data_IF_614415637557
#
_entry.id   IF_614415637557
#
_cell.length_a   1.000
_cell.length_b   1.000
_cell.length_c   1.000
_cell.angle_alpha   90.00
_cell.angle_beta   90.00
_cell.angle_gamma   90.00
#
_symmetry.space_group_name_H-M   'P 1'
#
loop_
_entity.id
_entity.type
_entity.pdbx_description
1 polymer ?
#
# COMPACT_ATOMS: atom_id res chain seq x y z
N UNK A 1 -10.19 27.57 37.10
CA UNK A 1 -10.08 26.90 38.27
C UNK A 1 -10.40 25.20 37.76
N UNK A 2 -9.57 24.23 38.32
CA UNK A 2 -8.43 24.03 38.44
C UNK A 2 -7.56 23.10 37.91
N UNK A 3 -5.81 23.09 37.68
CA UNK A 3 -5.00 22.02 36.86
C UNK A 3 -4.94 21.26 37.71
N UNK A 4 -4.47 19.92 38.08
CA UNK A 4 -4.23 18.81 38.49
C UNK A 4 -3.39 18.24 37.52
N UNK A 5 -1.85 18.42 38.17
CA UNK A 5 -0.92 17.92 38.07
C UNK A 5 -0.04 16.52 38.75
N UNK A 6 -0.11 15.10 37.89
CA UNK A 6 0.89 14.38 38.88
C UNK A 6 1.66 13.75 38.21
N UNK A 7 3.01 14.02 38.79
CA UNK A 7 4.12 13.53 38.64
C UNK A 7 4.66 12.36 39.51
N UNK A 8 5.03 11.16 38.93
CA UNK A 8 6.18 9.99 39.36
C UNK A 8 7.17 9.61 38.69
N UNK A 9 8.09 10.67 38.89
CA UNK A 9 9.61 9.60 38.91
C UNK A 9 9.91 9.14 39.46
N UNK A 10 10.77 7.55 38.75
CA UNK A 10 11.93 6.68 39.55
C UNK A 10 13.17 6.46 38.65
N UNK A 11 14.26 6.83 39.20
CA UNK A 11 15.29 6.48 38.70
C UNK A 11 16.09 5.94 39.53
N UNK A 12 17.39 4.61 38.91
CA UNK A 12 17.71 3.93 39.28
C UNK A 12 18.87 3.34 37.90
N UNK A 13 19.95 3.87 37.53
CA UNK A 13 21.48 3.74 37.64
C UNK A 13 22.30 2.15 37.96
N UNK A 14 22.86 2.24 37.42
CA UNK A 14 23.90 1.50 37.63
C UNK A 14 25.09 1.53 36.36
N UNK A 15 26.07 2.05 37.22
CA UNK A 15 27.48 2.40 36.41
C UNK A 15 28.28 1.09 36.38
N UNK A 16 29.34 0.89 35.82
CA UNK A 16 30.35 0.35 36.11
C UNK A 16 31.68 0.48 34.43
N UNK A 17 32.11 1.23 34.67
CA UNK A 17 33.59 1.64 33.57
C UNK A 17 35.00 1.89 34.70
N UNK A 18 36.12 1.24 34.19
CA UNK A 18 37.61 1.04 34.86
C UNK A 18 37.97 -0.06 34.98
N UNK A 19 38.59 -0.62 34.22
CA UNK A 19 40.20 0.26 33.49
C UNK A 19 41.23 -0.57 34.74
N UNK A 20 42.23 -1.22 33.66
CA UNK A 20 44.00 -0.84 34.10
C UNK A 20 44.67 -1.50 35.22
N UNK A 21 45.42 -2.58 34.89
CA UNK A 21 47.10 -2.21 34.76
C UNK A 21 47.66 -3.56 34.86
N UNK A 22 48.80 -3.47 33.71
CA UNK A 22 50.30 -3.92 33.76
C UNK A 22 51.00 -5.12 33.93
N UNK A 23 51.48 -5.86 32.86
CA UNK A 23 52.82 -6.44 32.38
C UNK A 23 53.56 -7.28 33.61
N UNK A 24 54.57 -8.11 33.63
CA UNK A 24 55.41 -8.56 34.01
C UNK A 24 55.66 -9.27 32.98
N UNK A 25 57.42 -8.97 32.16
CA UNK A 25 58.86 -10.02 31.91
C UNK A 25 58.85 -11.22 30.95
N UNK A 26 59.78 -10.67 29.75
CA UNK A 26 60.79 -11.58 29.29
C UNK A 26 61.48 -12.92 29.93
N UNK A 27 61.75 -13.64 28.52
CA UNK A 27 62.36 -13.84 27.50
C UNK A 27 62.93 -14.76 26.88
N UNK A 28 62.33 -14.80 25.91
CA UNK A 28 63.35 -15.28 24.16
C UNK A 28 63.49 -17.15 24.25
N UNK A 29 63.22 -17.56 23.06
CA UNK A 29 64.15 -18.11 22.00
C UNK A 29 63.08 -18.27 20.74
N UNK A 30 63.80 -17.53 19.74
CA UNK A 30 63.57 -18.09 18.40
C UNK A 30 63.83 -18.86 17.30
N UNK A 31 62.52 -19.20 16.42
CA UNK A 31 62.50 -19.53 14.97
C UNK A 31 61.45 -19.21 14.16
N UNK A 32 61.20 -18.93 12.97
CA UNK A 32 60.66 -18.30 11.92
C UNK A 32 59.99 -19.08 10.91
N UNK A 33 59.32 -18.51 10.56
CA UNK A 33 58.35 -19.37 9.15
C UNK A 33 57.28 -20.03 9.03
N UNK A 34 56.00 -19.36 8.46
CA UNK A 34 55.46 -18.47 7.12
C UNK A 34 54.22 -18.66 6.67
N UNK A 35 53.60 -18.14 5.90
CA UNK A 35 52.41 -17.11 5.49
C UNK A 35 51.74 -18.50 5.27
N UNK A 36 50.45 -18.47 5.64
CA UNK A 36 49.58 -17.93 4.49
C UNK A 36 48.03 -17.25 4.81
N UNK A 37 47.76 -16.71 3.92
CA UNK A 37 46.62 -15.55 4.15
C UNK A 37 45.04 -16.47 2.95
N UNK A 38 44.40 -16.80 3.90
CA UNK A 38 43.12 -17.11 3.11
C UNK A 38 42.07 -15.94 3.73
N UNK A 39 41.96 -14.86 2.93
CA UNK A 39 40.96 -14.07 2.93
C UNK A 39 39.39 -14.59 2.40
N UNK A 40 39.02 -15.28 2.83
CA UNK A 40 37.50 -15.81 2.58
C UNK A 40 36.49 -14.44 2.13
N UNK A 41 36.29 -14.09 0.58
CA UNK A 41 35.61 -13.15 0.23
C UNK A 41 34.21 -13.87 0.45
N UNK A 42 33.40 -13.48 1.36
CA UNK A 42 32.14 -14.15 1.15
C UNK A 42 31.47 -12.75 0.02
N UNK A 43 31.22 -13.47 -1.19
CA UNK A 43 30.53 -12.61 -1.94
C UNK A 43 29.18 -13.12 -1.75
N UNK A 44 28.30 -12.39 -0.85
CA UNK A 44 27.14 -12.42 -1.08
C UNK A 44 26.10 -12.10 -2.35
N UNK A 45 26.21 -13.36 -2.81
CA UNK A 45 25.00 -13.65 -3.78
C UNK A 45 23.71 -13.22 -3.40
N UNK A 46 23.32 -11.73 -3.66
CA UNK A 46 21.87 -10.79 -3.33
C UNK A 46 20.93 -12.27 -4.68
N UNK A 47 20.35 -12.95 -4.00
CA UNK A 47 19.62 -12.88 -5.13
C UNK A 47 18.30 -12.17 -5.26
N UNK A 48 18.43 -11.46 -6.83
CA UNK A 48 17.13 -10.70 -6.85
C UNK A 48 15.62 -11.48 -6.85
N UNK A 49 15.22 -11.36 -6.13
CA UNK A 49 13.34 -11.76 -5.85
C UNK A 49 12.85 -11.47 -7.19
N UNK A 50 12.22 -11.98 -7.95
CA UNK A 50 12.05 -12.19 -8.91
C UNK A 50 10.82 -12.00 -8.62
N UNK A 51 9.74 -10.57 -8.06
CA UNK A 51 8.53 -10.42 -7.58
C UNK A 51 7.38 -10.60 -9.24
N UNK A 52 7.02 -11.48 -9.13
CA UNK A 52 5.82 -11.77 -10.17
C UNK A 52 5.27 -10.27 -10.53
N UNK A 53 5.06 -10.00 -11.76
CA UNK A 53 4.04 -9.05 -12.40
C UNK A 53 2.75 -9.55 -12.22
N UNK A 54 1.60 -8.80 -11.33
CA UNK A 54 0.66 -9.44 -11.40
C UNK A 54 -0.51 -9.44 -12.62
N UNK A 55 -0.73 -9.83 -13.31
CA UNK A 55 -1.55 -9.48 -14.86
C UNK A 55 -3.32 -9.16 -14.06
N UNK A 56 -3.51 -7.96 -14.81
CA UNK A 56 -4.58 -6.60 -14.28
C UNK A 56 -5.93 -6.82 -15.50
N UNK A 57 -5.03 -7.61 -16.78
CA UNK A 57 -6.59 -7.95 -18.09
C UNK A 57 -7.41 -7.75 -17.75
N UNK A 58 -8.02 -8.91 -16.54
CA UNK A 58 -9.20 -8.69 -16.60
C UNK A 58 -10.14 -7.65 -16.19
N UNK A 59 -9.39 -7.30 -15.26
CA UNK A 59 -10.15 -6.06 -13.82
C UNK A 59 -10.32 -4.90 -15.26
N UNK A 60 -8.71 -4.36 -16.13
CA UNK A 60 -8.78 -3.34 -17.03
C UNK A 60 -10.24 -3.44 -17.96
N UNK A 61 -10.41 -4.81 -18.51
CA UNK A 61 -11.35 -5.47 -19.26
C UNK A 61 -12.93 -5.01 -18.68
N UNK A 62 -13.37 -5.26 -17.19
CA UNK A 62 -14.53 -5.20 -16.48
C UNK A 62 -14.60 -3.64 -16.54
N UNK A 63 -13.56 -2.69 -16.05
CA UNK A 63 -13.89 -1.74 -15.92
C UNK A 63 -14.27 -0.81 -17.29
N UNK A 64 -13.42 -1.33 -18.42
CA UNK A 64 -13.91 -0.31 -19.34
C UNK A 64 -15.12 -0.52 -20.29
N UNK A 65 -15.52 -2.10 -19.81
CA UNK A 65 -17.14 -2.65 -20.50
C UNK A 65 -18.35 -1.16 -19.19
N UNK A 66 -17.88 -1.05 -17.88
CA UNK A 66 -18.62 -0.66 -16.90
C UNK A 66 -18.71 1.10 -16.90
N UNK A 67 -17.32 1.40 -17.65
CA UNK A 67 -17.76 3.07 -18.40
C UNK A 67 -17.76 3.08 -19.72
N UNK A 68 -17.47 2.36 -20.67
CA UNK A 68 -17.83 2.63 -21.75
C UNK A 68 -15.88 2.68 -22.41
N UNK A 69 -16.20 1.69 -23.39
CA UNK A 69 -14.36 1.94 -23.73
C UNK A 69 -13.71 3.15 -24.70
N UNK A 70 -14.80 4.08 -24.72
CA UNK A 70 -14.45 5.29 -25.46
C UNK A 70 -14.39 6.55 -24.34
N UNK A 71 -14.53 6.35 -23.31
CA UNK A 71 -14.54 7.59 -22.30
C UNK A 71 -13.17 7.35 -21.58
N UNK A 72 -12.40 9.05 -22.46
CA UNK A 72 -10.98 9.06 -21.96
C UNK A 72 -11.03 9.62 -20.11
N UNK A 73 -9.80 10.10 -19.81
CA UNK A 73 -9.91 10.60 -18.52
C UNK A 73 -9.94 10.07 -16.91
N UNK A 74 -9.31 8.76 -16.94
CA UNK A 74 -9.56 7.48 -15.94
C UNK A 74 -8.48 7.03 -15.25
N UNK A 75 -8.10 7.01 -14.06
CA UNK A 75 -7.46 6.21 -13.57
C UNK A 75 -7.97 4.89 -12.35
N UNK A 76 -7.28 4.06 -13.04
CA UNK A 76 -7.36 2.54 -12.19
C UNK A 76 -6.69 2.06 -11.18
N UNK A 77 -6.76 1.59 -9.88
CA UNK A 77 -6.17 0.87 -9.36
C UNK A 77 -6.07 -0.53 -8.83
N UNK A 78 -5.53 -0.98 -8.86
CA UNK A 78 -5.43 -2.29 -8.60
C UNK A 78 -6.55 -3.38 -7.88
N UNK A 79 -7.13 -2.70 -6.74
CA UNK A 79 -8.24 -3.35 -6.06
C UNK A 79 -10.13 -2.85 -6.91
N UNK A 80 -9.72 -1.98 -8.02
CA UNK A 80 -10.67 -1.99 -9.10
C UNK A 80 -11.25 -1.00 -8.60
N UNK A 81 -10.83 0.55 -7.84
CA UNK A 81 -11.18 1.67 -7.61
C UNK A 81 -11.27 2.35 -9.20
N UNK A 82 -11.40 3.36 -9.76
CA UNK A 82 -11.11 4.25 -10.64
C UNK A 82 -11.93 5.80 -10.15
N UNK A 83 -11.06 6.22 -10.66
CA UNK A 83 -11.44 8.03 -10.76
C UNK A 83 -11.56 8.53 -12.26
N UNK A 84 -12.74 9.29 -12.33
CA UNK A 84 -13.15 9.73 -13.68
C UNK A 84 -13.05 11.20 -13.51
N UNK A 85 -12.38 11.86 -14.67
CA UNK A 85 -11.91 13.31 -14.80
C UNK A 85 -12.84 13.99 -16.00
N UNK A 86 -13.08 14.89 -15.64
CA UNK A 86 -13.66 15.79 -16.76
C UNK A 86 -12.56 16.42 -17.79
N UNK A 87 -11.29 16.62 -17.55
CA UNK A 87 -10.50 17.07 -18.44
C UNK A 87 -9.47 16.26 -18.10
N UNK A 88 -8.41 15.69 -19.05
CA UNK A 88 -7.65 15.18 -19.16
C UNK A 88 -6.11 16.13 -18.59
N UNK A 89 -4.96 14.81 -18.16
CA UNK A 89 -3.87 15.89 -17.30
C UNK A 89 -2.39 14.85 -17.58
N UNK A 90 -1.26 15.21 -17.15
CA UNK A 90 -0.31 14.05 -17.05
C UNK A 90 -0.58 13.40 -16.65
N UNK A 91 -0.22 12.10 -16.42
CA UNK A 91 -0.23 10.61 -15.94
C UNK A 91 -0.30 10.79 -14.41
N UNK A 92 0.88 11.94 -13.95
CA UNK A 92 1.08 12.26 -12.64
C UNK A 92 0.04 12.82 -12.24
N UNK A 93 -0.26 14.11 -12.64
CA UNK A 93 -1.06 14.43 -12.29
C UNK A 93 -2.34 14.46 -12.00
N UNK A 94 -3.29 13.22 -12.81
CA UNK A 94 -4.83 12.40 -12.65
C UNK A 94 -4.64 11.38 -11.76
N UNK A 95 -2.79 11.12 -11.22
CA UNK A 95 -2.60 10.19 -10.52
C UNK A 95 -2.82 10.61 -9.08
N UNK A 96 -1.99 11.90 -8.50
CA UNK A 96 -2.32 12.61 -7.90
C UNK A 96 -3.68 13.57 -7.77
N UNK A 97 -4.40 13.99 -8.47
CA UNK A 97 -5.82 14.29 -8.52
C UNK A 97 -6.90 12.74 -7.85
N UNK A 98 -6.17 11.99 -8.30
CA UNK A 98 -6.88 10.60 -7.81
C UNK A 98 -6.99 10.05 -6.60
N UNK A 99 -5.58 10.21 -6.31
CA UNK A 99 -5.18 10.23 -5.01
C UNK A 99 -5.83 11.19 -4.09
N UNK A 100 -6.27 12.10 -4.24
CA UNK A 100 -7.01 13.45 -3.03
C UNK A 100 -8.45 12.59 -2.94
N UNK A 101 -9.05 12.58 -3.93
CA UNK A 101 -10.31 11.79 -4.53
C UNK A 101 -10.41 10.45 -3.40
N UNK A 102 -9.78 9.57 -3.17
CA UNK A 102 -9.82 8.89 -2.62
C UNK A 102 -9.62 8.98 -1.48
N UNK A 103 -8.92 9.76 -0.84
CA UNK A 103 -8.92 10.87 0.54
C UNK A 103 -10.14 11.14 0.86
N UNK A 104 -10.98 11.63 -0.21
CA UNK A 104 -11.73 11.94 0.48
C UNK A 104 -13.15 11.30 0.52
N UNK A 105 -13.30 9.90 0.12
CA UNK A 105 -13.92 8.98 0.24
C UNK A 105 -13.96 8.00 1.52
N UNK A 106 -12.36 8.06 1.92
CA UNK A 106 -11.49 7.48 2.96
C UNK A 106 -12.38 8.19 4.40
N UNK A 107 -12.01 9.52 4.57
CA UNK A 107 -12.38 10.14 5.50
C UNK A 107 -13.93 10.50 5.39
N UNK A 108 -14.52 9.34 6.65
CA UNK A 108 -15.89 8.52 6.87
C UNK A 108 -16.79 10.15 6.86
N UNK A 109 -16.21 10.94 7.17
CA UNK A 109 -17.21 12.18 7.51
C UNK A 109 -18.00 12.75 6.12
N UNK A 110 -16.96 12.78 4.93
CA UNK A 110 -17.71 12.97 4.17
C UNK A 110 -18.60 12.19 2.96
N UNK A 111 -18.45 10.96 3.54
CA UNK A 111 -19.12 9.94 2.57
C UNK A 111 -19.45 9.01 3.20
N UNK A 112 -19.72 8.78 4.95
CA UNK A 112 -20.76 7.81 4.93
C UNK A 112 -21.96 7.51 4.63
N UNK A 113 -22.41 6.18 4.56
CA UNK A 113 -23.45 6.45 3.77
C UNK A 113 -24.25 6.67 2.35
N UNK A 114 -23.26 7.09 1.21
CA UNK A 114 -23.92 7.69 -0.12
C UNK A 114 -23.10 6.72 -1.22
N UNK A 115 -23.22 5.46 -0.59
CA UNK A 115 -22.93 4.58 -1.54
C UNK A 115 -23.74 3.55 -2.74
N UNK A 116 -24.13 4.05 -3.95
CA UNK A 116 -25.23 3.92 -4.63
C UNK A 116 -24.54 2.48 -5.79
N UNK A 117 -24.78 0.82 -5.22
CA UNK A 117 -24.83 -0.08 -6.06
C UNK A 117 -25.58 -0.20 -7.14
N UNK A 118 -24.59 -0.66 -8.47
CA UNK A 118 -25.27 -0.71 -9.72
C UNK A 118 -24.88 -2.54 -9.88
N UNK A 119 -25.04 -3.24 -10.57
CA UNK A 119 -24.83 -4.30 -11.72
C UNK A 119 -24.21 -3.77 -12.68
N UNK A 120 -23.47 -3.80 -12.82
CA UNK A 120 -22.15 -3.62 -14.12
C UNK A 120 -23.19 -4.57 -15.26
N UNK A 121 -23.45 -3.40 -16.34
CA UNK A 121 -24.55 -4.03 -17.40
C UNK A 121 -23.34 -5.16 -18.65
N UNK A 122 -22.06 -5.31 -18.75
CA UNK A 122 -21.35 -6.18 -19.61
C UNK A 122 -20.56 -6.80 -19.25
N UNK A 123 -20.23 -6.87 -17.42
CA UNK A 123 -19.21 -7.23 -16.81
C UNK A 123 -19.97 -8.04 -15.30
N UNK A 124 -19.23 -9.27 -15.44
CA UNK A 124 -19.67 -10.01 -13.99
C UNK A 124 -19.30 -9.25 -12.60
N UNK A 125 -20.28 -8.41 -12.21
CA UNK A 125 -19.51 -7.96 -10.98
C UNK A 125 -20.97 -6.39 -10.65
N UNK A 126 -20.62 -5.37 -9.71
CA UNK A 126 -21.02 -4.03 -9.80
C UNK A 126 -20.27 -3.20 -9.71
N UNK A 127 -20.93 -2.22 -10.13
CA UNK A 127 -19.81 -0.81 -9.94
C UNK A 127 -20.94 -0.69 -8.87
N UNK A 128 -19.78 0.27 -7.70
CA UNK A 128 -20.34 1.15 -6.33
C UNK A 128 -20.08 2.94 -6.63
N UNK A 129 -20.50 3.43 -6.79
CA UNK A 129 -20.55 4.94 -6.76
C UNK A 129 -20.46 5.53 -5.41
N UNK A 130 -19.73 6.41 -4.91
CA UNK A 130 -19.01 7.33 -3.86
C UNK A 130 -20.06 8.15 -3.67
N UNK A 131 -21.27 8.80 -4.21
CA UNK A 131 -21.84 9.89 -4.01
C UNK A 131 -21.47 10.73 -5.55
N UNK A 132 -20.90 11.93 -5.17
CA UNK A 132 -20.50 12.94 -6.61
C UNK A 132 -18.88 13.12 -6.31
N UNK A 133 -18.31 12.10 -5.54
CA UNK A 133 -17.07 12.36 -5.58
C UNK A 133 -16.11 11.90 -6.57
N UNK A 134 -16.53 11.37 -7.75
CA UNK A 134 -15.77 10.83 -9.10
C UNK A 134 -15.32 9.94 -9.25
N UNK A 135 -15.16 8.88 -7.72
CA UNK A 135 -15.09 8.18 -7.50
C UNK A 135 -15.60 6.89 -7.73
N UNK A 136 -15.18 5.52 -8.22
CA UNK A 136 -16.30 4.34 -8.53
C UNK A 136 -15.35 3.23 -7.99
N UNK A 137 -15.91 1.43 -7.70
CA UNK A 137 -14.93 0.66 -7.51
C UNK A 137 -15.99 -0.38 -8.20
N UNK A 138 -15.52 -1.11 -9.07
CA UNK A 138 -15.73 -2.29 -9.49
C UNK A 138 -15.19 -3.39 -8.68
N UNK A 139 -16.96 -4.30 -8.32
CA UNK A 139 -16.68 -5.26 -7.14
C UNK A 139 -16.73 -6.55 -8.31
N UNK A 140 -15.44 -7.28 -8.30
CA UNK A 140 -15.84 -8.42 -8.88
C UNK A 140 -16.81 -9.14 -8.14
N UNK A 141 -17.53 -10.67 -8.58
CA UNK A 141 -18.55 -11.39 -8.07
C UNK A 141 -17.16 -12.58 -7.33
N UNK A 142 -16.38 -12.67 -7.60
CA UNK A 142 -15.32 -13.63 -7.36
C UNK A 142 -14.56 -13.12 -5.76
N UNK A 143 -14.85 -12.17 -5.94
CA UNK A 143 -14.31 -11.29 -4.39
C UNK A 143 -15.03 -11.78 -3.55
N UNK A 144 -16.57 -11.58 -3.69
CA UNK A 144 -17.47 -11.60 -2.71
C UNK A 144 -17.63 -13.00 -2.29
N UNK A 145 -18.36 -13.68 -0.47
CA UNK A 145 -18.67 -14.69 -0.51
C UNK A 145 -20.02 -15.56 -2.00
N UNK A 146 -19.93 -16.54 -1.66
CA UNK A 146 -21.28 -17.44 -2.61
C UNK A 146 -22.30 -17.02 -2.49
N UNK A 147 -23.31 -16.39 -3.52
CA UNK A 147 -24.36 -16.82 -2.91
C UNK A 147 -25.11 -15.36 -3.79
N UNK A 148 -26.29 -14.64 -3.15
CA UNK A 148 -26.98 -13.29 -3.58
C UNK A 148 -26.58 -12.58 -2.26
N UNK A 149 -25.37 -12.03 -3.13
CA UNK A 149 -24.63 -10.71 -1.96
C UNK A 149 -25.57 -9.58 -2.65
N UNK A 150 -26.29 -9.34 -0.25
CA UNK A 150 -26.74 -8.05 -0.74
C UNK A 150 -26.27 -6.49 -0.96
N UNK A 151 -27.00 -5.57 -1.07
CA UNK A 151 -26.07 -3.95 -1.87
C UNK A 151 -25.03 -3.64 -0.35
N UNK A 152 -25.60 -4.25 0.54
CA UNK A 152 -24.38 -3.72 2.00
C UNK A 152 -23.25 -4.46 2.11
N UNK A 153 -23.18 -5.73 1.61
CA UNK A 153 -21.81 -6.65 1.58
C UNK A 153 -21.27 -5.90 0.62
N UNK A 154 -22.03 -5.70 -1.23
CA UNK A 154 -21.12 -5.35 -2.15
C UNK A 154 -20.64 -3.53 -1.36
N UNK A 155 -21.31 -3.03 -1.13
CA UNK A 155 -20.51 -1.21 -0.85
C UNK A 155 -19.78 -1.29 0.45
N UNK A 156 -20.19 -2.56 1.41
CA UNK A 156 -18.28 -2.75 2.05
C UNK A 156 -17.14 -3.34 1.48
N UNK A 157 -17.38 -4.17 0.44
CA UNK A 157 -16.52 -4.82 -0.09
C UNK A 157 -15.93 -3.59 -1.07
N UNK A 158 -16.56 -2.03 -1.38
CA UNK A 158 -16.25 -1.28 -2.24
C UNK A 158 -15.38 -0.54 -1.41
N UNK A 159 -15.96 -0.49 0.05
CA UNK A 159 -14.98 0.10 0.94
C UNK A 159 -13.51 0.40 1.06
N UNK A 160 -14.01 -1.26 1.44
CA UNK A 160 -12.25 -1.48 2.13
C UNK A 160 -11.27 -1.59 0.39
N UNK A 161 -12.12 -1.52 -0.92
CA UNK A 161 -10.87 -1.91 -1.93
C UNK A 161 -10.42 -0.66 -1.94
N UNK A 162 -11.31 0.84 -2.15
CA UNK A 162 -11.04 1.87 -1.99
C UNK A 162 -9.87 2.19 -0.82
N UNK A 163 -10.14 1.75 0.57
CA UNK A 163 -9.15 2.38 2.00
C UNK A 163 -7.66 1.41 1.00
N UNK A 164 -7.56 0.13 0.75
CA UNK A 164 -6.68 -0.40 0.23
C UNK A 164 -6.00 0.35 -0.96
N UNK A 165 -6.48 0.71 -1.81
CA UNK A 165 -5.97 1.61 -3.08
C UNK A 165 -5.68 2.68 -2.26
N UNK A 166 -5.81 3.78 -1.77
CA UNK A 166 -5.89 4.66 -0.76
C UNK A 166 -4.45 4.83 -0.01
N UNK A 167 -3.96 3.24 0.78
CA UNK A 167 -3.44 3.30 1.77
C UNK A 167 -1.76 2.59 0.80
N UNK A 168 -2.16 1.73 -0.54
CA UNK A 168 -1.31 1.29 -0.92
C UNK A 168 -1.86 1.52 -2.74
N UNK A 169 -1.06 2.68 -3.27
CA UNK A 169 -1.36 3.29 -4.08
C UNK A 169 -0.42 2.40 -5.41
N UNK A 170 -1.09 1.54 -5.61
CA UNK A 170 -0.87 0.89 -6.92
C UNK A 170 -1.97 0.93 -8.30
N UNK A 171 -0.80 1.91 -9.19
CA UNK A 171 -1.95 2.48 -10.43
C UNK A 171 -1.84 1.49 -11.21
N UNK A 172 -2.94 0.79 -12.31
CA UNK A 172 -2.76 -0.36 -13.36
C UNK A 172 -2.96 0.09 -14.36
N UNK A 173 -3.71 1.46 -14.37
CA UNK A 173 -4.34 2.05 -15.56
C UNK A 173 -4.40 3.69 -15.51
N UNK A 174 -3.37 4.27 -16.36
CA UNK A 174 -4.44 5.48 -16.95
C UNK A 174 -4.48 5.54 -18.12
N UNK A 175 -5.80 5.98 -18.56
CA UNK A 175 -6.58 6.17 -19.91
C UNK A 175 -6.92 7.34 -20.34
N UNK A 176 -6.49 7.84 -21.21
CA UNK A 176 -6.52 9.70 -21.49
C UNK A 176 -6.79 9.29 -23.02
#
# INVERSE_FOLDING_TARGET
MKLIIISITAMLLFLGCGSNNATNEEPVIAKPLEETSEIIEEVEEIAEEVVEKKDYSSLIFSVQLGISKQRPNWVLFENGTYAIFKKSGSDTQMTANAKDLLRDVVDENKVQGKGTVKKAQFAKGWVVTFGNSGIYNYVDHKTLPEGINSKTIILERARLNVARDYNDLNVVKVHK
#
